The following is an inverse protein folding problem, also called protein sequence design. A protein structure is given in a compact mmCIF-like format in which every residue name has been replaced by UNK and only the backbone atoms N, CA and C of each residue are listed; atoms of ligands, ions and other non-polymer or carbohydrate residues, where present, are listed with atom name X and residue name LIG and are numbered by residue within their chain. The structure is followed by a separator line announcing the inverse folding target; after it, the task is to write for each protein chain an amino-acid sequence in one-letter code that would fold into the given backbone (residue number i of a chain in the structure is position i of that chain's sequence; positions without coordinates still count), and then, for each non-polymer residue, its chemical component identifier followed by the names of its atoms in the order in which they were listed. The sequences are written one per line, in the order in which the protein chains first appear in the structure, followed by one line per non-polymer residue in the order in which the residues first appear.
data_IF_502803286431
#
_entry.id   IF_502803286431
#
_cell.length_a   1.000
_cell.length_b   1.000
_cell.length_c   1.000
_cell.angle_alpha   90.00
_cell.angle_beta   90.00
_cell.angle_gamma   90.00
#
_symmetry.space_group_name_H-M   'P 1'
#
loop_
_entity.id
_entity.type
_entity.pdbx_description
1 polymer ?
#
# COMPACT_ATOMS: atom_id res chain seq x y z
N UNK A 1 102.97 -37.07 28.70
CA UNK A 1 103.04 -38.46 29.30
C UNK A 1 102.93 -37.67 30.80
N UNK A 2 102.59 -38.41 31.89
CA UNK A 2 102.26 -38.69 33.04
C UNK A 2 103.38 -38.55 33.94
N UNK A 3 103.76 -37.19 35.07
CA UNK A 3 105.29 -36.77 35.33
C UNK A 3 105.09 -37.70 36.71
N UNK A 4 103.68 -38.89 37.06
CA UNK A 4 104.14 -39.77 38.08
C UNK A 4 105.67 -40.99 37.79
N UNK A 5 106.12 -41.20 38.81
CA UNK A 5 107.65 -41.98 38.37
C UNK A 5 107.10 -43.53 38.21
N UNK A 6 107.46 -44.13 36.85
CA UNK A 6 107.42 -45.51 36.75
C UNK A 6 106.10 -45.39 35.49
N UNK A 7 105.43 -44.38 35.54
CA UNK A 7 103.81 -43.92 34.76
C UNK A 7 104.23 -43.33 33.14
N UNK A 8 103.69 -44.40 32.16
CA UNK A 8 104.30 -44.23 30.49
C UNK A 8 102.75 -43.65 29.96
N UNK A 9 101.62 -43.15 30.48
CA UNK A 9 100.51 -42.95 29.80
C UNK A 9 100.51 -41.69 29.24
N UNK A 10 99.88 -41.32 28.30
CA UNK A 10 99.53 -39.92 28.24
C UNK A 10 98.63 -39.28 28.72
N UNK A 11 98.88 -38.06 29.24
CA UNK A 11 97.62 -36.94 29.84
C UNK A 11 96.98 -36.31 28.64
N UNK A 12 95.79 -36.74 28.69
CA UNK A 12 94.40 -36.17 28.37
C UNK A 12 94.31 -34.67 28.47
N UNK A 13 94.53 -33.74 27.29
CA UNK A 13 94.26 -32.67 27.20
C UNK A 13 92.66 -32.36 27.01
N UNK A 14 91.97 -31.22 28.30
CA UNK A 14 91.00 -30.71 27.94
C UNK A 14 90.44 -29.96 26.69
N UNK A 15 89.49 -29.57 26.31
CA UNK A 15 89.43 -28.47 25.13
C UNK A 15 88.83 -27.22 25.65
N UNK A 16 89.62 -26.97 26.85
CA UNK A 16 89.16 -25.45 27.73
C UNK A 16 90.50 -24.31 27.82
N UNK A 17 89.90 -22.84 28.06
CA UNK A 17 90.87 -22.49 28.15
C UNK A 17 91.41 -22.79 29.99
N UNK A 18 92.86 -23.29 29.81
CA UNK A 18 93.67 -24.19 31.26
C UNK A 18 94.50 -24.48 31.03
N UNK A 19 95.65 -24.25 32.14
CA UNK A 19 96.77 -25.19 32.66
C UNK A 19 96.60 -26.25 32.38
N UNK A 20 97.39 -27.22 31.43
CA UNK A 20 97.03 -28.63 30.72
C UNK A 20 97.31 -29.53 31.96
N UNK A 21 96.52 -30.71 32.39
CA UNK A 21 96.90 -31.10 33.67
C UNK A 21 98.52 -32.39 33.76
N UNK A 22 99.03 -31.99 34.70
CA UNK A 22 100.54 -32.64 34.84
C UNK A 22 100.21 -34.24 35.23
N UNK A 23 99.60 -34.79 35.39
CA UNK A 23 99.14 -35.75 35.72
C UNK A 23 97.86 -36.55 34.81
N UNK A 24 97.49 -38.52 34.20
CA UNK A 24 96.90 -38.76 33.97
C UNK A 24 95.50 -39.11 34.62
N UNK A 25 94.15 -39.51 34.35
CA UNK A 25 93.25 -39.74 34.67
C UNK A 25 93.19 -40.95 35.67
N UNK A 26 94.19 -41.50 36.33
CA UNK A 26 94.48 -42.21 37.44
C UNK A 26 94.10 -41.47 38.51
N UNK A 27 93.70 -41.80 39.58
CA UNK A 27 93.32 -41.53 40.91
C UNK A 27 93.91 -41.38 42.02
N UNK A 28 95.15 -42.50 41.64
CA UNK A 28 96.36 -42.31 42.20
C UNK A 28 97.66 -41.75 41.95
N UNK A 29 97.56 -40.93 40.74
CA UNK A 29 98.52 -39.97 40.33
C UNK A 29 98.29 -39.03 40.46
N UNK A 30 98.70 -38.01 41.34
CA UNK A 30 98.74 -36.76 42.20
C UNK A 30 99.98 -36.74 42.20
N UNK A 31 100.34 -35.11 42.86
CA UNK A 31 101.25 -34.49 42.66
C UNK A 31 102.35 -34.83 44.02
N UNK A 32 101.33 -35.06 45.26
CA UNK A 32 101.41 -35.47 46.47
C UNK A 32 102.12 -36.90 46.65
N UNK A 33 100.98 -38.28 45.81
CA UNK A 33 101.99 -38.89 45.68
C UNK A 33 103.09 -39.33 44.93
N UNK A 34 103.44 -38.91 43.61
CA UNK A 34 104.47 -38.45 43.18
C UNK A 34 105.75 -38.00 44.08
N UNK A 35 105.53 -37.12 45.00
CA UNK A 35 106.75 -36.26 45.82
C UNK A 35 106.96 -37.60 47.10
N UNK A 36 106.22 -38.34 47.93
CA UNK A 36 106.09 -39.75 48.27
C UNK A 36 107.59 -40.81 48.08
N UNK A 37 106.70 -41.01 46.36
CA UNK A 37 107.33 -42.28 46.12
C UNK A 37 108.69 -41.46 45.57
N UNK A 38 109.47 -40.32 45.29
CA UNK A 38 110.31 -39.88 45.06
C UNK A 38 111.41 -39.97 46.16
N UNK A 39 110.90 -39.91 47.53
CA UNK A 39 111.71 -39.70 48.36
C UNK A 39 111.56 -41.25 49.13
N UNK A 40 110.80 -41.60 48.60
CA UNK A 40 111.28 -43.28 49.13
C UNK A 40 111.80 -44.09 48.30
N UNK A 41 112.23 -43.60 47.13
CA UNK A 41 113.58 -43.84 46.26
C UNK A 41 114.70 -43.38 46.60
N UNK A 42 114.54 -42.09 47.23
CA UNK A 42 116.23 -41.58 47.70
C UNK A 42 116.60 -42.21 48.98
N UNK A 43 115.75 -43.01 49.51
CA UNK A 43 115.43 -43.12 50.94
C UNK A 43 116.83 -44.73 50.49
N UNK A 44 116.07 -45.36 49.87
CA UNK A 44 116.76 -46.70 49.22
C UNK A 44 118.18 -46.39 48.56
N UNK A 45 118.30 -45.31 48.11
CA UNK A 45 119.88 -44.81 47.69
C UNK A 45 121.12 -44.40 48.30
N UNK A 46 120.80 -44.19 49.92
CA UNK A 46 121.97 -43.54 50.67
C UNK A 46 122.41 -44.49 51.38
N UNK A 47 121.94 -45.82 51.36
CA UNK A 47 122.55 -46.59 51.78
C UNK A 47 123.68 -48.02 51.63
N UNK A 48 124.91 -46.81 51.59
CA UNK A 48 126.28 -48.43 51.26
C UNK A 48 127.57 -46.88 51.67
N UNK A 49 128.34 -47.65 52.85
CA UNK A 49 129.60 -47.10 52.80
C UNK A 49 130.63 -48.06 53.17
N UNK A 50 132.13 -47.68 52.37
CA UNK A 50 133.32 -48.18 52.89
C UNK A 50 134.33 -46.83 53.87
N UNK A 51 135.21 -47.46 54.31
CA UNK A 51 136.08 -46.52 54.79
C UNK A 51 137.35 -46.99 54.75
N UNK A 52 138.66 -46.15 55.01
CA UNK A 52 140.12 -46.22 55.20
C UNK A 52 141.01 -46.06 56.32
N UNK A 53 142.13 -46.38 56.44
CA UNK A 53 142.81 -45.70 57.78
C UNK A 53 144.24 -45.73 57.08
N UNK A 54 144.88 -44.92 58.30
CA UNK A 54 146.41 -43.95 58.70
C UNK A 54 147.06 -44.87 59.19
N UNK A 55 148.69 -44.51 59.00
CA UNK A 55 149.39 -44.41 60.65
C UNK A 55 150.86 -44.47 59.73
N UNK A 56 151.96 -44.48 60.48
CA UNK A 56 152.19 -43.18 61.73
C UNK A 56 154.01 -43.21 62.22
N UNK A 57 154.30 -42.70 62.58
CA UNK A 57 155.69 -42.89 63.43
C UNK A 57 157.00 -42.02 63.58
N UNK A 58 157.70 -41.12 64.11
CA UNK A 58 158.08 -41.07 65.13
C UNK A 58 159.78 -41.74 65.75
N UNK A 59 160.43 -40.69 66.17
CA UNK A 59 161.52 -40.60 66.92
C UNK A 59 162.34 -39.85 67.11
N UNK A 60 162.84 -38.95 67.57
CA UNK A 60 164.43 -38.94 68.73
C UNK A 60 164.30 -37.41 69.58
N UNK A 61 163.56 -37.94 70.80
CA UNK A 61 162.68 -36.94 71.79
C UNK A 61 163.28 -35.99 72.91
N UNK A 62 164.51 -35.67 72.96
CA UNK A 62 165.28 -34.87 73.86
C UNK A 62 165.77 -33.29 73.46
N UNK A 63 166.61 -33.72 72.14
CA UNK A 63 167.07 -32.42 71.36
C UNK A 63 166.00 -32.03 70.13
N UNK A 64 165.04 -32.66 69.63
CA UNK A 64 163.96 -32.24 69.01
C UNK A 64 162.75 -31.82 70.15
N UNK A 65 163.11 -32.12 71.53
CA UNK A 65 161.99 -31.83 72.16
C UNK A 65 162.59 -30.36 72.94
N UNK A 66 163.52 -29.76 72.96
CA UNK A 66 163.89 -28.20 73.00
C UNK A 66 164.03 -27.45 72.04
N UNK A 67 164.66 -27.89 70.43
CA UNK A 67 164.10 -27.24 69.59
C UNK A 67 162.43 -27.41 69.25
N UNK A 68 161.79 -28.57 69.82
CA UNK A 68 160.19 -28.43 69.42
C UNK A 68 159.49 -27.75 70.80
N UNK A 69 160.10 -27.58 71.76
CA UNK A 69 159.80 -26.58 72.73
C UNK A 69 160.06 -24.97 72.43
N UNK A 70 160.75 -24.88 71.51
CA UNK A 70 160.89 -23.73 70.84
C UNK A 70 160.53 -23.77 69.75
N UNK A 71 159.67 -24.74 69.04
CA UNK A 71 159.49 -24.31 67.54
C UNK A 71 157.77 -24.60 67.66
N UNK A 72 157.46 -24.99 69.44
CA UNK A 72 156.02 -25.20 69.63
C UNK A 72 155.68 -23.96 70.36
N UNK A 73 157.03 -23.18 71.18
CA UNK A 73 156.48 -21.79 71.39
C UNK A 73 156.57 -20.85 70.65
N UNK A 74 157.43 -20.99 69.28
CA UNK A 74 157.12 -20.17 68.28
C UNK A 74 155.70 -20.22 67.41
N UNK A 75 155.21 -21.60 67.35
CA UNK A 75 154.10 -22.00 66.97
C UNK A 75 153.05 -21.49 67.97
N UNK A 76 152.78 -21.43 69.25
CA UNK A 76 151.88 -20.90 70.06
C UNK A 76 151.98 -19.56 70.51
N UNK A 77 153.34 -19.07 69.90
CA UNK A 77 153.57 -17.46 70.37
C UNK A 77 153.01 -16.78 68.88
N UNK A 78 153.01 -17.68 67.61
CA UNK A 78 152.59 -16.87 66.32
C UNK A 78 150.88 -17.56 66.27
N UNK A 79 150.87 -18.33 66.99
CA UNK A 79 148.96 -19.09 67.04
C UNK A 79 148.23 -17.74 67.87
N UNK A 80 149.38 -17.48 69.41
CA UNK A 80 148.77 -16.31 70.11
C UNK A 80 148.25 -15.19 69.16
N UNK A 81 149.61 -15.09 68.63
CA UNK A 81 149.43 -13.94 67.57
C UNK A 81 148.17 -13.57 66.58
N UNK A 82 148.33 -14.70 65.94
CA UNK A 82 147.33 -14.87 64.94
C UNK A 82 145.46 -14.93 65.45
N UNK A 83 145.68 -15.43 67.04
CA UNK A 83 144.54 -15.13 68.26
C UNK A 83 144.12 -14.02 68.60
N UNK A 84 145.31 -13.35 68.57
CA UNK A 84 145.28 -11.65 69.29
C UNK A 84 144.89 -11.16 68.45
N UNK A 85 145.59 -11.59 66.92
CA UNK A 85 144.87 -10.20 65.85
C UNK A 85 143.87 -10.59 65.36
N UNK A 86 143.32 -11.62 65.52
CA UNK A 86 141.97 -11.94 64.90
C UNK A 86 140.80 -11.70 66.37
N UNK A 87 141.08 -11.56 67.47
CA UNK A 87 140.54 -11.18 68.61
C UNK A 87 140.85 -9.29 68.86
N UNK A 88 141.63 -9.31 68.13
CA UNK A 88 141.94 -7.49 67.99
C UNK A 88 141.32 -7.18 66.57
N UNK A 89 141.06 -7.69 65.31
CA UNK A 89 140.18 -7.38 64.65
C UNK A 89 138.85 -7.64 64.19
N UNK A 90 138.75 -8.58 65.76
CA UNK A 90 137.04 -8.74 65.99
C UNK A 90 136.97 -7.65 67.04
N UNK A 91 137.15 -7.36 67.94
CA UNK A 91 137.41 -6.09 68.76
C UNK A 91 137.47 -4.78 67.73
N UNK A 92 138.36 -4.79 66.72
CA UNK A 92 138.77 -3.84 65.98
C UNK A 92 137.33 -3.53 65.28
N UNK A 93 136.41 -4.61 64.49
CA UNK A 93 135.02 -4.67 64.31
C UNK A 93 134.04 -4.35 65.27
N UNK A 94 134.05 -4.59 66.43
CA UNK A 94 133.42 -4.18 67.29
C UNK A 94 133.60 -3.01 67.82
N UNK A 95 134.93 -2.30 68.01
CA UNK A 95 135.14 -1.16 68.30
C UNK A 95 134.86 -0.03 67.21
N UNK A 96 134.57 -0.27 65.95
CA UNK A 96 134.55 0.29 64.73
C UNK A 96 133.36 0.80 64.72
N UNK A 97 133.58 2.55 65.21
CA UNK A 97 131.71 3.14 65.02
C UNK A 97 131.46 3.22 63.64
N UNK A 98 132.20 2.87 62.33
CA UNK A 98 131.76 3.32 61.33
C UNK A 98 131.30 1.51 60.71
N UNK A 99 131.27 0.44 60.96
CA UNK A 99 130.71 -0.86 60.95
C UNK A 99 129.84 -0.50 61.63
N UNK A 100 129.56 -0.02 63.10
CA UNK A 100 128.07 0.21 63.92
C UNK A 100 127.32 1.30 63.32
N UNK A 101 127.89 2.33 63.06
CA UNK A 101 127.02 3.19 61.90
C UNK A 101 126.12 2.60 60.85
N UNK A 102 127.26 2.23 59.93
CA UNK A 102 126.48 1.59 58.79
C UNK A 102 125.41 0.46 58.86
N UNK A 103 125.40 -0.46 60.24
CA UNK A 103 124.45 -1.23 60.42
C UNK A 103 123.18 -0.80 61.25
N UNK A 104 123.39 0.73 61.94
CA UNK A 104 122.23 1.54 62.33
C UNK A 104 121.84 2.13 61.60
N UNK A 105 122.30 2.56 60.23
CA UNK A 105 122.19 3.53 58.82
C UNK A 105 121.14 2.23 58.00
N UNK A 106 121.60 1.14 57.84
CA UNK A 106 121.00 0.17 57.30
C UNK A 106 119.70 -0.43 57.88
N UNK A 107 119.67 -0.14 59.51
CA UNK A 107 118.44 -0.86 60.20
C UNK A 107 117.47 0.55 59.64
N UNK A 108 118.13 1.81 59.63
CA UNK A 108 117.33 2.92 59.80
C UNK A 108 116.61 2.86 58.75
N UNK A 109 117.10 2.08 57.65
CA UNK A 109 116.91 2.79 55.90
C UNK A 109 115.37 1.29 55.98
N UNK A 110 115.89 -0.12 56.21
CA UNK A 110 115.08 -1.28 56.34
C UNK A 110 113.61 -0.18 56.78
N UNK A 111 114.12 0.40 58.17
CA UNK A 111 112.56 0.96 58.81
C UNK A 111 112.15 1.86 58.61
N UNK A 112 112.57 2.74 57.68
CA UNK A 112 111.97 3.67 56.84
C UNK A 112 111.34 2.68 55.30
N UNK A 113 111.83 2.29 54.96
CA UNK A 113 111.41 0.90 54.09
C UNK A 113 110.00 0.62 54.50
N UNK A 114 110.16 -0.14 55.72
CA UNK A 114 108.75 -0.80 56.10
C UNK A 114 108.05 0.09 56.90
N UNK A 115 108.27 1.26 57.03
CA UNK A 115 106.94 2.41 57.21
C UNK A 115 106.56 2.97 55.89
N UNK A 116 106.85 3.22 55.15
CA UNK A 116 106.81 3.85 53.73
C UNK A 116 105.58 2.53 53.22
N UNK A 117 106.04 1.22 53.14
CA UNK A 117 105.42 0.71 52.90
C UNK A 117 103.93 0.33 53.68
N UNK A 118 104.25 0.57 55.06
CA UNK A 118 102.88 0.08 55.58
C UNK A 118 102.12 1.46 55.81
N UNK A 119 102.72 2.45 55.71
CA UNK A 119 101.91 3.68 54.87
C UNK A 119 101.49 3.69 53.90
N UNK A 120 102.02 3.12 52.30
CA UNK A 120 101.54 2.93 51.44
C UNK A 120 100.16 1.94 51.32
N UNK A 121 100.04 1.20 52.12
CA UNK A 121 99.80 0.12 52.26
C UNK A 121 97.97 0.54 53.03
N UNK A 122 98.28 1.49 54.24
CA UNK A 122 97.21 2.33 54.56
C UNK A 122 96.50 3.09 53.76
N UNK A 123 97.24 3.72 53.11
CA UNK A 123 96.61 4.91 51.90
C UNK A 123 95.79 3.93 50.93
N UNK A 124 96.58 2.74 50.34
CA UNK A 124 95.44 1.72 49.74
C UNK A 124 93.98 1.45 50.23
N UNK A 125 94.20 0.74 51.51
CA UNK A 125 93.09 0.52 52.60
C UNK A 125 92.35 1.23 52.66
N UNK A 126 92.51 2.90 53.39
CA UNK A 126 91.73 3.58 53.30
C UNK A 126 90.71 4.43 51.37
N UNK A 127 91.56 4.25 50.83
CA UNK A 127 91.29 4.50 49.42
C UNK A 127 90.50 3.85 49.04
N UNK A 128 90.72 2.16 49.13
CA UNK A 128 89.02 1.11 48.83
C UNK A 128 88.34 1.25 49.64
N UNK A 129 88.35 2.27 51.09
CA UNK A 129 87.35 1.86 51.78
C UNK A 129 86.58 2.74 51.43
N UNK A 130 86.81 4.09 51.00
CA UNK A 130 86.02 5.68 50.21
C UNK A 130 85.57 4.64 49.42
N UNK A 131 86.21 4.10 48.12
CA UNK A 131 85.71 4.01 46.96
C UNK A 131 84.34 2.52 47.29
N UNK A 132 84.60 2.23 48.30
CA UNK A 132 83.37 1.00 48.68
C UNK A 132 82.27 1.59 49.04
N UNK A 133 82.54 2.93 50.57
CA UNK A 133 81.52 3.55 50.56
C UNK A 133 80.80 4.38 49.54
N UNK A 134 81.77 4.90 48.60
CA UNK A 134 80.77 5.58 47.30
C UNK A 134 79.73 5.10 46.90
N UNK A 135 80.36 3.50 46.28
CA UNK A 135 79.85 2.20 45.72
C UNK A 135 78.34 2.08 46.31
N UNK A 136 78.39 1.79 47.46
CA UNK A 136 77.34 1.53 48.87
C UNK A 136 76.57 2.84 48.39
N UNK A 137 76.72 4.19 48.76
CA UNK A 137 76.18 4.83 48.61
C UNK A 137 75.03 5.36 47.16
N UNK A 138 75.93 4.95 45.96
CA UNK A 138 75.40 4.67 44.41
C UNK A 138 74.32 3.78 44.27
N UNK A 139 74.77 2.96 44.75
CA UNK A 139 73.81 1.86 45.04
C UNK A 139 72.06 1.83 45.60
N UNK A 140 72.89 2.51 46.77
CA UNK A 140 71.26 3.08 48.11
C UNK A 140 70.68 3.93 47.01
N UNK A 141 71.40 4.92 46.44
CA UNK A 141 70.39 6.12 45.93
C UNK A 141 69.93 5.31 44.47
N UNK A 142 70.32 4.46 43.75
CA UNK A 142 69.99 3.46 42.51
C UNK A 142 68.95 2.59 43.02
N UNK A 143 69.11 2.37 44.63
CA UNK A 143 68.11 1.14 44.67
C UNK A 143 66.24 1.86 45.33
N UNK A 144 66.74 3.54 45.65
CA UNK A 144 65.55 4.07 46.24
C UNK A 144 64.95 4.74 45.36
N UNK A 145 65.59 4.73 44.12
CA UNK A 145 65.17 5.71 42.64
C UNK A 145 64.20 4.74 41.89
N UNK A 146 65.08 3.30 41.55
CA UNK A 146 63.77 2.14 41.52
C UNK A 146 62.97 1.68 42.27
N UNK A 147 62.44 1.76 43.15
CA UNK A 147 61.37 1.90 44.33
C UNK A 147 60.61 2.83 44.13
N UNK A 148 60.83 4.11 44.20
CA UNK A 148 59.92 5.04 43.61
C UNK A 148 59.59 5.08 42.29
N UNK A 149 60.46 4.85 41.52
CA UNK A 149 59.63 4.67 40.17
C UNK A 149 58.65 3.33 39.70
N UNK A 150 59.01 2.14 40.17
CA UNK A 150 57.93 1.23 40.90
C UNK A 150 56.97 1.01 41.32
N UNK A 151 57.09 2.21 42.64
CA UNK A 151 55.50 2.61 42.98
C UNK A 151 54.88 3.47 42.15
N UNK A 152 55.27 4.14 41.33
CA UNK A 152 54.99 5.16 40.53
C UNK A 152 54.11 4.22 39.47
N UNK A 153 54.70 3.48 38.56
CA UNK A 153 54.18 2.50 38.11
C UNK A 153 52.97 1.62 38.14
N UNK A 154 53.62 1.35 39.40
CA UNK A 154 52.43 0.98 40.16
C UNK A 154 50.82 1.11 40.05
N UNK A 155 51.11 2.97 40.87
CA UNK A 155 50.02 3.27 41.06
C UNK A 155 49.45 3.86 39.54
N UNK A 156 49.94 3.98 38.80
CA UNK A 156 49.51 4.43 37.15
C UNK A 156 48.81 3.08 36.96
N UNK A 157 49.22 1.65 36.92
CA UNK A 157 49.23 0.94 36.27
C UNK A 157 47.33 0.17 37.28
N UNK A 158 47.48 0.46 38.59
CA UNK A 158 46.21 0.37 39.41
C UNK A 158 44.89 1.33 38.94
N UNK A 159 45.42 2.64 38.66
CA UNK A 159 44.52 3.92 38.26
C UNK A 159 44.13 3.23 36.79
N UNK A 160 44.94 3.02 35.54
CA UNK A 160 44.29 2.82 34.20
C UNK A 160 43.65 1.07 34.38
N UNK A 161 44.00 0.07 35.23
CA UNK A 161 42.76 -0.56 35.45
C UNK A 161 41.53 -0.51 36.29
N UNK A 162 41.60 0.58 36.98
CA UNK A 162 40.02 1.15 38.00
C UNK A 162 39.42 1.82 36.57
N UNK A 163 39.98 3.01 35.59
CA UNK A 163 39.48 3.38 35.10
C UNK A 163 38.71 2.18 33.86
N UNK A 164 39.79 1.50 33.23
CA UNK A 164 39.29 0.66 32.19
C UNK A 164 37.88 -0.46 32.83
N UNK A 165 37.74 -0.73 33.90
CA UNK A 165 36.65 -1.54 34.72
C UNK A 165 35.59 -0.67 35.11
N UNK A 166 35.28 0.69 35.55
CA UNK A 166 34.11 1.80 35.12
C UNK A 166 33.97 1.91 33.55
N UNK A 167 35.02 2.13 32.82
CA UNK A 167 34.38 2.47 31.39
C UNK A 167 33.64 0.64 30.82
N UNK A 168 34.21 0.17 31.09
CA UNK A 168 33.92 -1.79 30.72
C UNK A 168 32.36 -1.20 31.43
N UNK A 169 32.15 -1.36 32.84
CA UNK A 169 30.79 -1.31 33.50
C UNK A 169 29.95 -0.70 32.91
N UNK A 170 30.60 1.30 32.46
CA UNK A 170 29.47 2.15 31.61
C UNK A 170 28.77 1.77 30.53
N UNK A 171 29.94 0.44 29.75
CA UNK A 171 29.38 0.09 28.09
C UNK A 171 28.28 -0.56 29.01
N UNK A 172 28.74 -1.68 29.29
CA UNK A 172 27.67 -3.01 29.66
C UNK A 172 25.99 -2.50 30.58
N UNK A 173 26.37 -1.29 31.46
CA UNK A 173 25.21 -0.96 30.88
C UNK A 173 24.59 0.14 30.13
N UNK A 174 25.36 0.26 29.02
CA UNK A 174 24.80 1.34 28.18
C UNK A 174 24.00 0.40 27.32
N UNK A 175 24.69 -0.91 27.22
CA UNK A 175 24.32 -2.05 26.36
C UNK A 175 22.87 -2.48 26.96
N UNK A 176 23.20 -2.90 27.96
CA UNK A 176 21.60 -3.11 28.89
C UNK A 176 20.41 -2.30 28.39
N UNK A 177 20.51 -1.07 28.98
CA UNK A 177 19.91 -0.36 28.50
C UNK A 177 19.01 -0.23 26.87
N UNK A 178 20.13 0.23 26.22
CA UNK A 178 19.70 -0.25 24.59
C UNK A 178 19.06 -1.30 23.90
N UNK A 179 19.36 -2.64 24.78
CA UNK A 179 18.69 -4.13 24.68
C UNK A 179 16.99 -3.49 25.71
N UNK A 180 16.99 -3.16 26.26
CA UNK A 180 15.70 -3.04 27.57
C UNK A 180 14.59 -1.72 25.94
N UNK A 181 15.86 -0.89 25.46
CA UNK A 181 14.86 -0.02 24.88
C UNK A 181 14.22 -0.31 23.55
N UNK A 182 15.51 -1.20 22.50
CA UNK A 182 14.77 -1.76 21.51
C UNK A 182 14.03 -3.05 21.85
N UNK A 183 13.96 -3.54 22.80
CA UNK A 183 12.97 -4.96 22.83
C UNK A 183 11.46 -3.81 23.19
N UNK A 184 10.95 -2.63 24.32
CA UNK A 184 10.16 -1.90 24.28
C UNK A 184 9.90 -1.49 23.16
N UNK A 185 10.41 -0.75 22.40
CA UNK A 185 10.46 -0.06 21.07
C UNK A 185 9.45 -1.39 20.10
N UNK A 186 10.07 -2.88 19.98
CA UNK A 186 9.34 -3.75 19.38
C UNK A 186 7.99 -4.20 19.95
N UNK A 187 8.11 -3.99 21.66
CA UNK A 187 6.67 -4.52 22.02
C UNK A 187 5.60 -3.48 21.71
N UNK A 188 5.97 -2.23 21.63
CA UNK A 188 4.91 -0.99 21.41
C UNK A 188 4.77 -1.02 19.92
N UNK A 189 5.52 -1.36 18.78
CA UNK A 189 5.07 -1.45 17.63
C UNK A 189 4.83 -2.60 16.92
N UNK A 190 4.75 -3.71 17.95
CA UNK A 190 4.04 -5.14 17.71
C UNK A 190 2.45 -4.77 17.95
N UNK A 191 2.28 -4.03 19.30
CA UNK A 191 0.74 -3.38 19.91
C UNK A 191 0.52 -2.60 18.74
N UNK A 192 0.70 -1.66 17.95
CA UNK A 192 0.42 -0.68 17.27
C UNK A 192 0.44 -1.19 16.11
N UNK A 193 0.72 -2.04 15.51
CA UNK A 193 0.56 -3.05 14.58
C UNK A 193 -0.69 -4.08 14.57
N UNK A 194 -0.50 -4.83 15.63
CA UNK A 194 -1.86 -5.47 16.00
C UNK A 194 -3.24 -4.75 16.37
N UNK A 195 -3.22 -3.52 16.50
CA UNK A 195 -4.12 -2.94 17.03
C UNK A 195 -4.86 -1.98 15.54
N UNK A 196 -3.77 -1.52 14.57
CA UNK A 196 -3.69 -0.72 13.25
C UNK A 196 -4.76 -1.53 12.52
N UNK A 197 -4.30 -3.29 12.53
CA UNK A 197 -5.20 -4.42 11.69
C UNK A 197 -6.43 -4.61 12.35
N UNK A 198 -6.74 -4.79 13.74
CA UNK A 198 -7.96 -4.92 13.99
C UNK A 198 -8.89 -3.50 13.45
N UNK A 199 -7.94 -2.31 13.29
CA UNK A 199 -9.41 -1.34 13.28
C UNK A 199 -9.47 -1.35 11.53
N UNK A 200 -8.51 -1.58 10.92
CA UNK A 200 -8.53 -1.91 9.40
C UNK A 200 -9.84 -3.07 8.89
N UNK A 201 -9.50 -4.18 10.11
CA UNK A 201 -10.36 -5.26 9.66
C UNK A 201 -11.94 -4.88 10.26
N UNK A 202 -12.19 -4.32 11.06
CA UNK A 202 -13.77 -3.74 11.59
C UNK A 202 -13.83 -2.47 10.36
N UNK A 203 -13.01 -1.97 9.73
CA UNK A 203 -13.48 -0.83 8.46
C UNK A 203 -13.79 -1.72 7.60
N UNK A 204 -13.35 -2.49 7.35
CA UNK A 204 -13.68 -3.74 5.85
C UNK A 204 -14.93 -4.48 5.99
N UNK A 205 -15.25 -4.66 7.49
CA UNK A 205 -16.46 -5.44 8.07
C UNK A 205 -17.14 -4.62 7.98
N UNK A 206 -17.45 -2.99 8.30
CA UNK A 206 -18.82 -2.17 8.61
C UNK A 206 -18.51 -1.83 6.70
N UNK A 207 -17.66 -1.49 5.91
CA UNK A 207 -17.85 -1.48 4.95
C UNK A 207 -18.43 -2.31 3.78
N UNK A 208 -18.53 -3.56 4.37
CA UNK A 208 -19.12 -4.66 3.89
C UNK A 208 -20.80 -4.68 4.02
N UNK A 209 -20.78 -4.66 5.53
CA UNK A 209 -22.47 -4.32 5.84
C UNK A 209 -23.01 -3.48 5.12
N UNK A 210 -22.50 -2.48 5.36
CA UNK A 210 -23.16 -1.13 3.97
C UNK A 210 -23.48 -1.44 2.93
N UNK A 211 -22.24 -1.86 2.38
CA UNK A 211 -22.88 -2.57 0.85
C UNK A 211 -23.70 -3.42 0.60
N UNK A 212 -23.87 -4.79 1.51
CA UNK A 212 -24.81 -5.44 1.29
C UNK A 212 -26.03 -4.46 1.83
N UNK A 213 -26.69 -3.81 2.85
CA UNK A 213 -27.90 -3.03 2.93
C UNK A 213 -27.98 -2.14 1.93
N UNK A 214 -26.69 -1.42 1.28
CA UNK A 214 -27.69 -0.53 0.04
C UNK A 214 -27.66 -1.68 -1.06
N UNK A 215 -27.17 -2.55 -1.76
CA UNK A 215 -27.61 -3.87 -2.22
C UNK A 215 -29.03 -3.98 -1.88
N UNK A 216 -29.35 -4.55 -0.62
CA UNK A 216 -30.93 -5.01 0.02
C UNK A 216 -32.13 -4.13 -0.47
N UNK A 217 -31.58 -2.66 -0.20
CA UNK A 217 -32.22 -1.46 -0.65
C UNK A 217 -32.99 -1.09 -1.57
N UNK A 218 -31.65 -1.41 -2.65
CA UNK A 218 -31.62 -1.01 -3.65
C UNK A 218 -32.47 -2.34 -4.73
N UNK A 219 -32.13 -3.50 -4.41
CA UNK A 219 -32.82 -4.58 -4.85
C UNK A 219 -34.52 -4.45 -4.37
N UNK A 220 -35.10 -3.73 -3.21
CA UNK A 220 -36.29 -3.54 -2.30
C UNK A 220 -37.06 -2.66 -3.54
N UNK A 221 -36.26 -1.45 -3.52
CA UNK A 221 -36.80 -0.04 -4.43
C UNK A 221 -36.92 -0.54 -5.91
N UNK A 222 -35.82 -1.68 -6.61
CA UNK A 222 -36.15 -2.24 -7.90
C UNK A 222 -37.17 -2.94 -8.17
N UNK A 223 -37.94 -3.84 -7.31
CA UNK A 223 -38.82 -4.56 -6.99
C UNK A 223 -39.98 -3.56 -6.62
N UNK A 224 -40.11 -2.76 -6.30
CA UNK A 224 -41.45 -1.47 -5.89
C UNK A 224 -41.50 -1.16 -6.79
N UNK A 225 -40.34 -0.20 -7.90
CA UNK A 225 -40.43 0.21 -9.25
C UNK A 225 -41.36 -0.67 -10.29
N UNK A 226 -40.80 -1.60 -10.13
CA UNK A 226 -40.86 -3.06 -11.14
C UNK A 226 -42.81 -3.27 -10.58
N UNK A 227 -43.22 -3.12 -9.68
CA UNK A 227 -44.18 -3.72 -9.41
C UNK A 227 -45.09 -2.36 -9.72
N UNK A 228 -44.71 -1.15 -9.43
CA UNK A 228 -45.66 0.00 -9.86
C UNK A 228 -45.62 0.05 -10.95
N UNK A 229 -44.28 -0.71 -12.47
CA UNK A 229 -44.74 -0.36 -13.36
C UNK A 229 -45.33 -1.31 -14.16
N UNK A 230 -45.67 -2.67 -13.88
CA UNK A 230 -46.76 -3.19 -13.83
C UNK A 230 -47.78 -2.70 -13.69
N UNK A 231 -48.20 -2.28 -12.76
CA UNK A 231 -49.14 -2.06 -11.88
C UNK A 231 -50.05 -0.47 -13.32
N UNK A 232 -48.93 -0.22 -13.47
CA UNK A 232 -49.76 1.50 -14.25
C UNK A 232 -50.06 0.47 -15.71
N UNK A 233 -49.28 0.04 -16.26
CA UNK A 233 -49.09 -0.68 -17.56
C UNK A 233 -50.90 -1.32 -17.38
N UNK A 234 -51.03 -1.88 -16.42
CA UNK A 234 -52.58 -3.01 -16.51
C UNK A 234 -53.23 -1.76 -16.65
N UNK A 235 -53.05 -1.12 -15.70
CA UNK A 235 -54.23 0.22 -15.54
C UNK A 235 -54.59 1.48 -17.04
N UNK A 236 -53.49 1.15 -17.33
CA UNK A 236 -53.31 2.27 -18.98
C UNK A 236 -54.37 0.96 -19.84
N UNK A 237 -53.63 -0.53 -19.70
CA UNK A 237 -54.21 -1.55 -20.79
C UNK A 237 -55.80 -1.50 -20.58
N UNK A 238 -56.29 -1.34 -19.19
CA UNK A 238 -57.45 -1.83 -18.85
C UNK A 238 -58.38 -0.39 -19.35
N UNK A 239 -58.20 0.84 -19.23
CA UNK A 239 -58.22 2.10 -19.68
C UNK A 239 -58.57 1.93 -21.07
N UNK A 240 -57.61 1.81 -21.97
CA UNK A 240 -57.94 1.80 -23.11
C UNK A 240 -58.69 0.26 -23.48
N UNK A 241 -58.93 -0.51 -23.06
CA UNK A 241 -60.10 -1.68 -23.42
C UNK A 241 -61.26 -0.90 -23.15
N UNK A 242 -61.54 -0.19 -22.05
CA UNK A 242 -62.95 0.55 -21.69
C UNK A 242 -63.07 1.28 -22.40
N UNK A 243 -62.04 2.23 -23.28
CA UNK A 243 -62.21 3.29 -24.25
C UNK A 243 -62.44 2.99 -25.77
N UNK A 244 -61.90 1.51 -26.53
CA UNK A 244 -62.07 0.80 -27.31
C UNK A 244 -63.92 0.09 -26.89
N UNK A 245 -64.31 -0.61 -25.97
CA UNK A 245 -65.46 -0.91 -25.90
C UNK A 245 -66.49 0.22 -25.88
N UNK A 246 -66.13 1.57 -25.39
CA UNK A 246 -67.31 2.50 -25.16
C UNK A 246 -67.39 2.99 -27.19
N UNK A 247 -66.47 3.36 -27.45
CA UNK A 247 -66.08 3.96 -28.62
C UNK A 247 -67.25 2.46 -30.02
N UNK A 248 -66.61 0.98 -29.61
CA UNK A 248 -67.83 0.21 -30.20
C UNK A 248 -69.17 0.38 -29.79
N UNK A 249 -69.20 0.49 -28.91
CA UNK A 249 -70.98 0.85 -28.58
C UNK A 249 -71.46 2.07 -29.06
N UNK A 250 -70.65 2.88 -29.30
CA UNK A 250 -71.10 4.13 -29.48
C UNK A 250 -71.07 4.13 -31.25
N UNK A 251 -70.29 3.48 -32.06
CA UNK A 251 -70.40 3.08 -33.40
C UNK A 251 -71.43 2.45 -33.74
N UNK A 252 -71.65 1.27 -32.83
CA UNK A 252 -72.75 0.10 -33.19
C UNK A 252 -74.10 0.67 -33.14
N UNK A 253 -74.24 1.41 -31.90
CA UNK A 253 -75.40 2.21 -31.81
C UNK A 253 -76.11 3.46 -32.86
N UNK A 254 -74.49 4.06 -33.55
CA UNK A 254 -74.79 4.87 -34.71
C UNK A 254 -74.98 4.33 -36.00
N UNK A 255 -74.71 3.08 -35.64
CA UNK A 255 -74.92 2.19 -36.81
C UNK A 255 -76.26 2.43 -37.00
N UNK A 256 -77.01 1.69 -36.12
CA UNK A 256 -78.21 1.26 -35.77
C UNK A 256 -79.11 2.14 -35.81
N UNK A 257 -78.77 3.85 -35.44
CA UNK A 257 -79.49 5.07 -35.58
C UNK A 257 -79.21 5.38 -37.36
N UNK A 258 -78.49 5.14 -37.82
CA UNK A 258 -78.17 5.43 -39.15
C UNK A 258 -78.95 4.49 -40.49
N UNK A 259 -79.31 2.92 -40.14
CA UNK A 259 -80.19 1.87 -40.20
C UNK A 259 -81.65 2.29 -40.11
N UNK A 260 -81.68 2.55 -39.18
CA UNK A 260 -83.56 3.04 -38.82
C UNK A 260 -83.66 4.49 -39.46
N UNK A 261 -82.98 5.34 -39.58
CA UNK A 261 -83.02 6.84 -39.99
C UNK A 261 -82.96 6.32 -41.89
N UNK A 262 -82.45 5.47 -42.27
CA UNK A 262 -82.32 5.04 -43.80
C UNK A 262 -83.58 3.71 -43.88
N UNK A 263 -84.15 3.02 -42.85
CA UNK A 263 -85.23 2.83 -43.23
C UNK A 263 -86.75 3.29 -43.25
N UNK A 264 -86.50 4.72 -42.67
CA UNK A 264 -87.58 5.17 -42.30
C UNK A 264 -87.74 6.26 -43.55
N UNK A 265 -86.41 6.68 -43.76
CA UNK A 265 -86.40 7.59 -45.34
C UNK A 265 -86.72 6.60 -46.27
N UNK A 266 -86.25 5.24 -46.30
CA UNK A 266 -87.10 4.31 -47.49
C UNK A 266 -88.84 4.38 -47.06
N UNK A 267 -89.14 3.92 -45.96
CA UNK A 267 -90.67 4.16 -45.90
C UNK A 267 -91.32 5.15 -46.27
N UNK A 268 -90.33 6.40 -46.09
CA UNK A 268 -91.25 8.10 -46.44
C UNK A 268 -91.31 8.03 -47.59
N UNK A 269 -90.44 7.47 -48.56
CA UNK A 269 -90.31 7.44 -50.37
C UNK A 269 -91.34 6.43 -50.60
N UNK A 270 -91.55 5.84 -50.45
CA UNK A 270 -92.40 4.92 -50.88
C UNK A 270 -93.71 5.73 -50.73
N UNK A 271 -93.99 5.80 -48.91
CA UNK A 271 -95.22 7.06 -49.18
C UNK A 271 -96.01 7.69 -49.89
N UNK A 272 -95.07 8.54 -50.25
CA UNK A 272 -94.97 9.61 -50.96
C UNK A 272 -95.32 9.13 -52.30
N UNK A 273 -94.49 8.06 -52.96
CA UNK A 273 -95.11 7.60 -54.60
C UNK A 273 -96.21 6.78 -54.18
N UNK A 274 -96.18 6.40 -53.58
CA UNK A 274 -97.99 5.73 -53.37
C UNK A 274 -98.97 7.10 -53.52
N UNK A 275 -98.81 8.15 -52.22
CA UNK A 275 -99.85 9.65 -52.56
C UNK A 275 -99.58 10.23 -53.65
N UNK A 276 -98.36 10.06 -54.63
CA UNK A 276 -98.33 10.40 -55.87
C UNK A 276 -99.25 9.98 -56.69
N UNK A 277 -98.85 8.69 -56.99
CA UNK A 277 -99.85 7.89 -57.51
C UNK A 277 -101.42 7.68 -56.76
N UNK A 278 -101.98 8.02 -56.02
CA UNK A 278 -103.14 7.73 -55.49
C UNK A 278 -103.69 9.69 -56.40
N UNK A 279 -102.75 10.60 -55.51
CA UNK A 279 -102.99 11.66 -56.71
C UNK A 279 -103.02 11.87 -57.97
N UNK A 280 -102.81 11.07 -58.38
CA UNK A 280 -102.15 11.00 -60.32
C UNK A 280 -103.90 10.45 -60.79
N UNK A 281 -103.91 9.33 -60.11
CA UNK A 281 -105.28 8.87 -60.31
C UNK A 281 -106.83 9.40 -59.96
N UNK A 282 -106.34 10.27 -58.90
CA UNK A 282 -107.92 10.40 -58.24
C UNK A 282 -108.02 12.09 -59.65
N UNK A 283 -106.69 12.87 -60.16
CA UNK A 283 -106.68 13.63 -60.92
C UNK A 283 -107.46 13.40 -62.72
N UNK A 284 -107.19 12.09 -62.68
CA UNK A 284 -107.08 11.17 -63.64
C UNK A 284 -108.72 10.49 -63.25
N UNK A 285 -109.59 10.61 -62.50
CA UNK A 285 -110.76 10.58 -62.09
C UNK A 285 -111.85 11.63 -62.52
N UNK A 286 -110.83 13.12 -61.29
CA UNK A 286 -111.70 14.12 -61.80
C UNK A 286 -111.49 14.29 -63.64
N UNK A 287 -110.84 14.46 -64.35
CA UNK A 287 -110.50 15.01 -65.63
C UNK A 287 -111.23 13.91 -66.70
N UNK A 288 -111.79 12.66 -66.29
CA UNK A 288 -112.65 11.43 -66.22
C UNK A 288 -113.93 12.21 -66.39
N UNK A 289 -114.61 12.55 -65.00
CA UNK A 289 -115.94 12.65 -64.95
C UNK A 289 -115.92 14.18 -65.17
N UNK A 290 -115.04 15.36 -65.49
CA UNK A 290 -115.12 16.32 -66.13
C UNK A 290 -115.70 16.38 -67.79
N UNK A 291 -115.15 15.45 -68.24
CA UNK A 291 -114.68 14.45 -69.80
C UNK A 291 -116.56 14.02 -69.84
N UNK A 292 -117.13 13.29 -68.28
CA UNK A 292 -117.66 13.13 -69.21
C UNK A 292 -119.45 14.04 -68.56
N UNK A 293 -119.33 14.48 -67.66
CA UNK A 293 -120.14 16.21 -67.39
C UNK A 293 -120.26 16.97 -69.03
N UNK A 294 -118.51 17.26 -69.76
CA UNK A 294 -118.80 17.81 -70.60
C UNK A 294 -120.12 17.12 -71.83
N UNK A 295 -119.85 16.10 -72.00
CA UNK A 295 -120.76 14.73 -73.06
C UNK A 295 -122.07 14.83 -72.29
N UNK A 296 -122.37 15.07 -71.07
CA UNK A 296 -123.34 15.02 -70.57
C UNK A 296 -124.00 16.10 -71.35
N UNK A 297 -123.64 17.58 -70.51
CA UNK A 297 -123.96 18.68 -71.14
C UNK A 297 -124.35 18.92 -72.54
N UNK A 298 -123.06 18.05 -73.44
CA UNK A 298 -123.26 18.32 -75.02
C UNK A 298 -124.65 17.92 -75.29
N UNK A 299 -125.00 16.64 -75.15
CA UNK A 299 -126.38 16.06 -74.81
C UNK A 299 -127.55 16.34 -74.99
N UNK A 300 -127.50 16.89 -73.15
CA UNK A 300 -128.50 17.69 -72.62
C UNK A 300 -129.06 18.78 -73.78
N UNK A 301 -127.60 20.03 -73.90
CA UNK A 301 -127.75 21.29 -74.87
C UNK A 301 -128.70 20.31 -76.73
N UNK A 302 -127.63 19.30 -76.77
CA UNK A 302 -128.94 18.58 -77.94
C UNK A 302 -130.10 18.27 -77.92
N UNK A 303 -130.88 17.37 -76.97
CA UNK A 303 -131.79 17.44 -76.52
C UNK A 303 -132.74 18.43 -76.54
N UNK A 304 -132.56 20.02 -76.03
CA UNK A 304 -133.07 20.97 -75.05
C UNK A 304 -133.50 21.72 -77.07
N UNK A 305 -132.47 21.49 -77.68
CA UNK A 305 -132.26 21.73 -79.02
C UNK A 305 -133.53 21.59 -79.89
N UNK A 306 -133.03 20.16 -80.13
CA UNK A 306 -134.44 19.19 -80.49
C UNK A 306 -136.01 19.36 -80.31
N UNK A 307 -135.84 19.30 -78.46
CA UNK A 307 -137.18 20.20 -78.29
C UNK A 307 -137.66 21.54 -78.81
N UNK A 308 -136.70 22.22 -78.51
CA UNK A 308 -136.93 23.71 -79.30
C UNK A 308 -137.89 23.63 -80.66
N UNK A 309 -136.95 23.35 -81.40
CA UNK A 309 -136.66 22.30 -83.22
C UNK A 309 -138.59 21.86 -83.33
N UNK A 310 -138.45 20.70 -82.34
CA UNK A 310 -139.88 20.14 -82.16
C UNK A 310 -140.94 20.87 -81.41
N UNK A 311 -140.70 21.84 -80.55
CA UNK A 311 -141.73 23.04 -80.28
C UNK A 311 -142.20 23.83 -81.12
N UNK A 312 -140.99 24.49 -82.30
CA UNK A 312 -140.91 25.75 -82.75
C UNK A 312 -142.02 25.21 -84.26
N UNK A 313 -141.60 23.84 -84.94
CA UNK A 313 -142.36 23.24 -86.11
C UNK A 313 -143.56 23.11 -85.30
N UNK A 314 -144.32 22.20 -84.16
CA UNK A 314 -145.34 22.29 -83.80
C UNK A 314 -146.37 23.82 -83.24
N UNK A 315 -145.47 24.75 -82.80
CA UNK A 315 -145.89 25.95 -82.74
C UNK A 315 -146.16 26.27 -84.17
N UNK A 316 -145.90 26.29 -85.39
CA UNK A 316 -145.69 26.93 -86.60
C UNK A 316 -146.94 26.32 -87.06
N UNK A 317 -147.21 24.71 -86.76
CA UNK A 317 -148.56 24.08 -87.30
C UNK A 317 -149.94 24.25 -86.23
N UNK A 318 -149.58 25.20 -85.21
CA UNK A 318 -150.67 25.58 -84.35
C UNK A 318 -150.98 26.78 -85.23
N UNK A 319 -150.00 27.83 -85.32
CA UNK A 319 -150.24 29.10 -86.05
C UNK A 319 -150.75 28.71 -87.38
N UNK A 320 -150.59 27.72 -88.59
CA UNK A 320 -151.23 27.76 -89.78
C UNK A 320 -152.34 27.39 -89.45
N UNK A 321 -152.55 26.10 -88.26
CA UNK A 321 -153.99 25.66 -88.22
C UNK A 321 -155.08 26.71 -87.69
N UNK A 322 -154.33 28.20 -87.43
CA UNK A 322 -155.37 29.21 -86.55
C UNK A 322 -155.69 30.16 -87.50
N UNK A 323 -154.64 30.17 -88.28
CA UNK A 323 -154.70 31.41 -89.42
C UNK A 323 -155.61 30.66 -90.27
N UNK A 324 -155.68 29.52 -90.64
CA UNK A 324 -156.74 28.66 -91.44
C UNK A 324 -158.08 28.80 -91.00
N UNK A 325 -158.32 28.73 -89.10
CA UNK A 325 -159.75 28.70 -88.64
C UNK A 325 -160.21 30.53 -88.52
N UNK A 326 -159.40 30.97 -88.33
CA UNK A 326 -159.36 32.92 -88.80
C UNK A 326 -160.25 33.35 -90.08
N UNK A 327 -159.23 32.61 -90.80
CA UNK A 327 -159.81 33.03 -92.09
C UNK A 327 -161.20 32.16 -92.51
N UNK A 328 -161.49 30.76 -92.16
CA UNK A 328 -162.92 30.38 -91.87
C UNK A 328 -163.93 31.11 -91.66
N UNK A 329 -163.69 31.72 -90.41
CA UNK A 329 -164.53 32.59 -89.14
C UNK A 329 -164.90 34.00 -90.31
N UNK A 330 -163.70 34.52 -90.83
CA UNK A 330 -163.97 35.60 -91.74
C UNK A 330 -164.80 35.11 -92.89
N UNK A 331 -164.45 34.49 -93.41
CA UNK A 331 -165.56 34.16 -95.00
C UNK A 331 -166.63 33.60 -94.34
N UNK A 332 -166.99 32.84 -93.11
CA UNK A 332 -168.41 33.07 -92.15
C UNK A 332 -169.39 33.98 -91.91
N UNK A 333 -168.18 35.10 -91.00
CA UNK A 333 -168.80 36.69 -91.06
C UNK A 333 -169.16 37.39 -92.08
N UNK A 334 -168.73 37.19 -93.26
CA UNK A 334 -167.98 38.20 -94.24
C UNK A 334 -170.12 37.47 -95.40
N UNK A 335 -170.45 35.86 -95.09
CA UNK A 335 -171.28 35.50 -95.88
C UNK A 335 -172.37 35.46 -94.60
N UNK A 336 -172.59 36.18 -93.30
CA UNK A 336 -173.21 36.43 -92.16
C UNK A 336 -173.80 38.09 -92.41
N UNK A 337 -172.84 38.83 -92.81
CA UNK A 337 -173.14 40.15 -92.88
C UNK A 337 -173.61 40.08 -94.87
N UNK A 338 -173.55 39.47 -95.48
CA UNK A 338 -174.43 39.51 -96.54
C UNK A 338 -175.55 39.22 -96.59
N UNK A 339 -175.74 38.20 -95.26
CA UNK A 339 -177.44 38.03 -94.98
C UNK A 339 -178.21 38.88 -94.13
N UNK A 340 -177.65 39.58 -93.73
CA UNK A 340 -177.76 40.36 -92.85
C UNK A 340 -178.02 41.89 -93.68
N UNK A 341 -177.78 42.08 -94.47
CA UNK A 341 -177.89 43.24 -95.56
C UNK A 341 -178.92 42.98 -96.26
N UNK A 342 -179.20 41.57 -96.54
CA UNK A 342 -179.81 41.53 -97.62
C UNK A 342 -181.47 41.28 -96.33
N UNK A 343 -181.19 40.63 -95.35
CA UNK A 343 -182.70 40.76 -94.86
C UNK A 343 -183.03 42.87 -94.44
N UNK A 344 -182.35 43.26 -94.05
CA UNK A 344 -182.48 44.70 -93.63
C UNK A 344 -182.78 45.61 -95.15
N UNK A 345 -182.58 45.16 -96.41
CA UNK A 345 -183.21 45.34 -97.63
C UNK A 345 -184.85 44.91 -97.72
N UNK A 346 -184.97 43.69 -97.46
CA UNK A 346 -186.45 43.29 -97.51
C UNK A 346 -187.00 43.95 -96.45
N UNK A 347 -186.67 44.22 -95.09
CA UNK A 347 -187.00 45.10 -94.42
C UNK A 347 -187.44 46.31 -94.59
N UNK A 348 -186.39 47.14 -95.17
CA UNK A 348 -186.83 48.82 -95.69
C UNK A 348 -187.93 48.87 -96.72
N UNK A 349 -188.32 47.86 -97.58
CA UNK A 349 -189.23 47.44 -98.38
C UNK A 349 -190.31 47.25 -97.71
N UNK A 350 -190.47 45.98 -97.23
CA UNK A 350 -191.78 46.09 -96.12
C UNK A 350 -192.31 46.97 -95.42
N UNK A 351 -191.71 48.01 -94.98
CA UNK A 351 -191.68 49.07 -94.34
C UNK A 351 -192.34 50.08 -94.90
N UNK A 352 -191.58 50.33 -96.24
CA UNK A 352 -191.94 51.42 -97.15
C UNK A 352 -193.57 50.95 -97.11
N UNK A 353 -194.19 49.86 -97.88
CA UNK A 353 -195.00 48.98 -98.43
C UNK A 353 -196.27 49.12 -96.93
N UNK A 354 -195.88 49.40 -95.89
CA UNK A 354 -196.79 49.35 -94.52
C UNK A 354 -196.87 50.83 -94.40
N UNK A 355 -196.51 52.37 -94.80
CA UNK A 355 -196.70 53.46 -94.68
C UNK A 355 -197.24 53.13 -95.69
N UNK A 356 -196.91 53.60 -96.62
CA UNK A 356 -197.99 53.51 -98.08
C UNK A 356 -199.20 53.30 -97.86
N UNK A 357 -199.50 51.80 -97.23
CA UNK A 357 -201.15 51.18 -96.80
C UNK A 357 -201.87 52.25 -95.55
N UNK A 358 -200.79 53.16 -95.05
CA UNK A 358 -201.37 53.87 -93.65
C UNK A 358 -201.86 55.50 -94.21
N UNK A 359 -200.99 55.84 -95.32
CA UNK A 359 -201.66 57.03 -95.69
C UNK A 359 -202.90 57.16 -96.61
N UNK A 360 -203.40 55.93 -97.00
CA UNK A 360 -204.81 55.45 -97.62
C UNK A 360 -205.48 55.35 -96.93
N UNK A 361 -205.76 54.88 -95.24
CA UNK A 361 -206.75 54.80 -94.54
C UNK A 361 -207.35 55.41 -93.48
N UNK A 362 -206.35 56.89 -93.45
CA UNK A 362 -206.87 57.51 -92.96
C UNK A 362 -207.55 58.38 -93.41
N UNK A 363 -207.48 58.45 -94.46
CA UNK A 363 -208.89 59.65 -95.65
C UNK A 363 -210.03 59.23 -95.84
N UNK A 364 -210.21 58.22 -95.44
CA UNK A 364 -211.77 57.51 -95.61
C UNK A 364 -212.73 57.40 -93.97
N UNK A 365 -212.77 58.12 -92.67
CA UNK A 365 -213.64 58.26 -91.99
C UNK A 365 -214.02 58.97 -90.59
N UNK A 366 -214.66 60.15 -91.61
CA UNK A 366 -215.59 61.47 -91.10
C UNK A 366 -215.72 62.55 -91.80
N UNK A 367 -216.88 62.87 -92.16
CA UNK A 367 -218.29 62.51 -91.86
C UNK A 367 -218.83 62.68 -90.95
#
# INVERSE_FOLDING_TARGET
MCRFPGCERAVERPSGPGRPPEYCDLPEHTRWRAWKQRQRLQAVAEQTPAAAPEGSSEFDGSRLRAEELLRQYRLLSEQLGRNLRAGLDELATLTDPSAAEAQIQAAQAEAAHRIAQAEQALATAQQQRRDAEQARQAAEEAAEDAISTAETAGGEAEQARAERDRATAEAERAREQAAADVEAARNEAEVATAAARREADDLVARAREDAEDRIAAAHTDLETARAEAAAQVQAAQQQARREIAEADSRRSEAAERAARAESAAETARDQVAELRQAAEASRAEIERQRTELTTLRQQQAAELQRVREEAAERLRAEREAHAQRLEAVQDARDQARARAERAETQLDAATEELRALRTDAQQGDRG
#
